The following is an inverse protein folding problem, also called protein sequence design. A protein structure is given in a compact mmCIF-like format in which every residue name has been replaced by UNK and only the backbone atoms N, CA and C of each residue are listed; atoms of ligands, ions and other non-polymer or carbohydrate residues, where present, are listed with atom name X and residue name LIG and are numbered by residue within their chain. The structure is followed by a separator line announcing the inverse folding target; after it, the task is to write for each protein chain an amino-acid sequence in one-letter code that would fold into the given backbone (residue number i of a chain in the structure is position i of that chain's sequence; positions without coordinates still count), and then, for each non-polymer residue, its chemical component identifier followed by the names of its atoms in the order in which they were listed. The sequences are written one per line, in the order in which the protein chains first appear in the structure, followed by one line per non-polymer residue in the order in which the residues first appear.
data_IF_329524832975
#
_entry.id   IF_329524832975
#
_cell.length_a   1.000
_cell.length_b   1.000
_cell.length_c   1.000
_cell.angle_alpha   90.00
_cell.angle_beta   90.00
_cell.angle_gamma   90.00
#
_symmetry.space_group_name_H-M   'P 1'
#
loop_
_entity.id
_entity.type
_entity.pdbx_description
1 polymer ?
#
# COMPACT_ATOMS: atom_id res chain seq x y z
N UNK A 1 -57.50 7.83 16.47
CA UNK A 1 -56.82 7.84 14.55
C UNK A 1 -55.48 8.32 14.97
N UNK A 2 -54.97 7.48 15.09
CA UNK A 2 -53.05 8.00 15.02
C UNK A 2 -52.03 7.70 14.23
N UNK A 3 -52.10 8.29 12.67
CA UNK A 3 -51.29 7.53 11.62
C UNK A 3 -49.58 7.47 12.14
N UNK A 4 -49.02 6.05 12.32
CA UNK A 4 -47.93 5.83 12.29
C UNK A 4 -47.09 5.88 10.85
N UNK A 5 -46.41 7.32 10.86
CA UNK A 5 -45.40 7.15 9.62
C UNK A 5 -44.37 6.33 9.73
N UNK A 6 -44.34 5.60 8.77
CA UNK A 6 -43.37 4.25 8.43
C UNK A 6 -41.64 5.47 7.88
N UNK A 7 -40.72 5.50 8.34
CA UNK A 7 -39.31 5.72 8.71
C UNK A 7 -38.57 4.79 7.92
N UNK A 8 -38.59 4.56 6.56
CA UNK A 8 -37.85 3.20 5.93
C UNK A 8 -36.13 4.22 5.56
N UNK A 9 -35.70 3.91 6.42
CA UNK A 9 -34.42 4.05 6.46
C UNK A 9 -33.77 3.34 5.25
N UNK A 10 -33.78 4.32 3.79
CA UNK A 10 -32.70 3.34 2.33
C UNK A 10 -31.57 3.00 3.17
N UNK A 11 -31.51 1.98 3.27
CA UNK A 11 -29.88 0.91 3.32
C UNK A 11 -29.82 1.38 1.35
N UNK A 12 -28.36 2.48 1.89
CA UNK A 12 -27.70 2.32 0.64
C UNK A 12 -27.04 1.06 0.00
N UNK A 13 -27.86 0.10 -0.38
CA UNK A 13 -27.36 -1.38 -0.66
C UNK A 13 -26.05 -0.23 -2.00
N UNK A 14 -24.87 -0.69 -1.79
CA UNK A 14 -23.75 -0.81 -2.92
C UNK A 14 -24.56 -0.94 -4.07
N UNK A 15 -25.41 -1.19 -4.90
CA UNK A 15 -25.60 -1.42 -6.35
C UNK A 15 -24.84 -1.59 -6.91
N UNK A 16 -24.48 -2.37 -7.17
CA UNK A 16 -23.39 -2.44 -8.21
C UNK A 16 -24.11 -2.63 -9.39
N UNK A 17 -24.14 -1.20 -10.12
CA UNK A 17 -24.44 -1.29 -11.55
C UNK A 17 -23.36 -1.73 -12.52
N UNK A 18 -24.07 -2.83 -12.86
CA UNK A 18 -23.72 -3.53 -13.82
C UNK A 18 -24.05 -2.46 -15.08
N UNK A 19 -22.43 -1.30 -15.11
CA UNK A 19 -22.22 -0.83 -16.54
C UNK A 19 -21.98 -1.56 -17.31
N UNK A 20 -22.51 -1.97 -18.74
CA UNK A 20 -22.02 -2.71 -19.58
C UNK A 20 -20.53 -2.08 -19.91
N UNK A 21 -19.41 -2.45 -19.29
CA UNK A 21 -18.13 -2.54 -19.55
C UNK A 21 -17.97 -1.77 -21.46
N UNK A 22 -18.15 -0.51 -21.47
CA UNK A 22 -17.22 -0.16 -23.06
C UNK A 22 -15.94 -1.46 -22.56
N UNK A 23 -15.80 -2.02 -23.49
CA UNK A 23 -14.23 -2.68 -23.82
C UNK A 23 -13.29 -1.63 -23.54
N UNK A 24 -12.54 -1.12 -22.70
CA UNK A 24 -11.53 -0.34 -22.99
C UNK A 24 -10.78 -0.47 -24.30
N UNK A 25 -10.69 0.50 -24.59
CA UNK A 25 -9.56 0.72 -26.13
C UNK A 25 -8.43 0.26 -25.60
N UNK A 26 -7.37 -0.55 -26.18
CA UNK A 26 -6.34 -0.91 -25.39
C UNK A 26 -5.35 0.02 -24.94
N UNK A 27 -5.21 -0.50 -23.50
CA UNK A 27 -4.50 0.59 -22.41
C UNK A 27 -2.98 0.77 -23.42
N UNK A 28 -2.80 2.28 -23.71
CA UNK A 28 -1.76 2.48 -24.17
C UNK A 28 -0.12 2.40 -23.93
N UNK A 29 -0.83 2.42 -22.21
CA UNK A 29 0.17 2.26 -21.39
C UNK A 29 1.31 0.94 -21.13
N UNK A 30 1.93 0.02 -21.49
CA UNK A 30 2.33 -1.30 -20.91
C UNK A 30 3.10 -1.27 -19.76
N UNK A 31 2.48 -2.60 -18.90
CA UNK A 31 3.01 -2.54 -17.42
C UNK A 31 4.25 -2.48 -17.11
N UNK A 32 5.17 -2.64 -17.49
CA UNK A 32 6.21 -2.49 -17.52
C UNK A 32 6.92 -0.72 -17.83
N UNK A 33 6.36 0.34 -18.20
CA UNK A 33 6.50 1.44 -18.53
C UNK A 33 5.12 2.00 -17.39
N UNK A 34 4.66 1.39 -16.92
CA UNK A 34 3.83 1.65 -15.96
C UNK A 34 4.58 1.69 -14.34
N UNK A 35 4.81 0.13 -14.09
CA UNK A 35 6.08 0.30 -13.49
C UNK A 35 7.22 1.19 -12.92
N UNK A 36 7.66 1.42 -14.17
CA UNK A 36 9.02 2.02 -14.26
C UNK A 36 8.73 3.57 -14.02
N UNK A 37 7.20 4.44 -14.60
CA UNK A 37 6.80 6.04 -14.27
C UNK A 37 6.55 5.82 -12.72
N UNK A 38 5.91 5.14 -12.42
CA UNK A 38 5.50 4.93 -10.77
C UNK A 38 6.48 4.55 -9.71
N UNK A 39 7.68 4.01 -10.51
CA UNK A 39 9.03 4.36 -9.54
C UNK A 39 9.86 5.72 -9.70
N UNK A 40 9.58 6.24 -10.75
CA UNK A 40 10.28 7.79 -10.71
C UNK A 40 9.14 8.43 -9.73
N UNK A 41 7.87 8.28 -10.04
CA UNK A 41 6.82 9.23 -8.59
C UNK A 41 7.60 8.44 -7.77
N UNK A 42 7.88 7.23 -6.84
CA UNK A 42 8.26 7.23 -5.82
C UNK A 42 9.43 7.76 -5.70
N UNK A 43 10.65 8.02 -6.27
CA UNK A 43 11.88 8.35 -5.94
C UNK A 43 11.43 9.77 -6.10
N UNK A 44 10.55 10.84 -6.68
CA UNK A 44 10.19 11.81 -6.52
C UNK A 44 9.95 12.12 -4.63
N UNK A 45 8.69 11.42 -4.74
CA UNK A 45 8.07 11.28 -3.25
C UNK A 45 9.30 11.17 -2.00
N UNK A 46 10.42 10.38 -2.34
CA UNK A 46 10.87 10.28 -1.04
C UNK A 46 12.42 11.00 -1.25
N UNK A 47 12.31 11.96 -2.61
CA UNK A 47 12.75 13.52 -2.27
C UNK A 47 11.85 14.80 -1.87
N UNK A 48 10.76 14.13 -1.50
CA UNK A 48 10.49 15.68 -1.09
C UNK A 48 9.27 16.22 -2.17
N UNK A 49 8.92 15.81 -3.55
CA UNK A 49 8.83 16.47 -4.89
C UNK A 49 7.20 15.72 -4.98
N UNK A 50 6.62 15.90 -3.97
CA UNK A 50 5.20 15.27 -3.98
C UNK A 50 4.53 15.95 -5.14
N UNK A 51 4.55 17.18 -5.62
CA UNK A 51 3.73 17.99 -6.69
C UNK A 51 4.35 17.31 -8.27
N UNK A 52 5.66 16.75 -8.15
CA UNK A 52 6.01 16.74 -9.40
C UNK A 52 5.63 15.06 -9.57
N UNK A 53 5.65 14.62 -8.14
CA UNK A 53 4.79 12.86 -8.08
C UNK A 53 3.91 12.39 -8.75
N UNK A 54 2.79 13.75 -8.45
CA UNK A 54 1.00 13.59 -8.49
C UNK A 54 1.16 14.28 -10.24
N UNK A 55 1.66 15.25 -10.73
CA UNK A 55 1.81 15.25 -12.34
C UNK A 55 2.23 14.44 -13.12
N UNK A 56 2.85 13.59 -12.63
CA UNK A 56 3.80 12.44 -13.35
C UNK A 56 2.92 11.87 -13.46
N UNK A 57 2.06 10.94 -12.42
CA UNK A 57 0.64 9.90 -12.89
C UNK A 57 -0.32 10.65 -13.10
N UNK A 58 -0.57 11.60 -12.99
CA UNK A 58 -2.18 12.38 -13.22
C UNK A 58 -2.47 11.89 -14.75
N UNK A 59 -1.71 11.66 -15.95
CA UNK A 59 -1.87 11.75 -17.18
C UNK A 59 -2.88 10.18 -17.50
N UNK A 60 -2.70 9.17 -16.50
CA UNK A 60 -2.52 8.05 -16.60
C UNK A 60 -3.42 7.29 -15.58
N UNK A 61 -3.54 7.98 -14.61
CA UNK A 61 -4.26 7.43 -13.09
C UNK A 61 -5.30 7.08 -13.05
N UNK A 62 -6.17 6.95 -14.48
CA UNK A 62 -7.49 6.31 -14.61
C UNK A 62 -7.39 5.12 -15.66
N UNK A 63 -6.36 4.95 -16.27
CA UNK A 63 -6.26 3.83 -17.04
C UNK A 63 -5.08 2.69 -16.98
N UNK A 64 -4.25 3.14 -15.98
CA UNK A 64 -3.36 2.48 -15.66
C UNK A 64 -2.92 1.92 -13.96
N UNK A 65 -3.26 0.83 -14.01
CA UNK A 65 -3.38 0.24 -12.15
C UNK A 65 -2.28 0.81 -11.52
N UNK A 66 -1.02 1.06 -11.94
CA UNK A 66 0.16 1.26 -10.91
C UNK A 66 0.13 2.62 -10.99
N UNK A 67 -0.20 3.91 -12.20
CA UNK A 67 -0.24 5.17 -12.10
C UNK A 67 -1.52 5.19 -10.91
N UNK A 68 -2.85 4.35 -10.53
CA UNK A 68 -3.97 4.60 -10.51
C UNK A 68 -3.92 4.33 -8.52
N UNK A 69 -2.90 3.52 -8.06
CA UNK A 69 -2.20 3.24 -6.84
C UNK A 69 -1.64 4.52 -6.59
N UNK A 70 0.00 4.30 -7.40
CA UNK A 70 0.75 5.71 -6.91
C UNK A 70 -0.07 7.01 -6.51
N UNK A 71 -0.93 7.25 -7.66
CA UNK A 71 -1.82 8.91 -7.76
C UNK A 71 -2.40 8.58 -6.52
N UNK A 72 -3.22 7.64 -5.85
CA UNK A 72 -4.14 7.71 -4.77
C UNK A 72 -3.03 7.15 -3.51
N UNK A 73 -2.12 6.42 -3.66
CA UNK A 73 -1.20 6.78 -1.88
C UNK A 73 -0.83 8.07 -1.81
N UNK A 74 -0.29 8.86 -2.91
CA UNK A 74 0.35 10.08 -2.28
C UNK A 74 -1.23 10.86 -1.48
N UNK A 75 -2.13 10.73 -2.50
CA UNK A 75 -3.29 11.56 -1.59
C UNK A 75 -3.80 10.98 -0.76
N UNK A 76 -3.76 9.54 -0.06
CA UNK A 76 -3.53 8.99 1.20
C UNK A 76 -2.83 9.49 2.66
N UNK A 77 -1.50 9.49 1.56
CA UNK A 77 -0.47 10.11 2.77
C UNK A 77 -0.96 11.93 3.08
N UNK A 78 -1.57 12.22 2.02
CA UNK A 78 -1.14 13.83 2.44
C UNK A 78 -2.38 13.52 3.50
N UNK A 79 -3.84 12.88 3.38
CA UNK A 79 -4.80 13.01 4.45
C UNK A 79 -4.59 12.40 5.43
N UNK A 80 -3.79 11.12 5.69
CA UNK A 80 -3.25 10.87 7.06
C UNK A 80 -1.99 11.89 7.56
N UNK A 81 -1.95 12.48 6.94
CA UNK A 81 -0.47 13.61 7.33
C UNK A 81 -1.42 15.03 7.97
N UNK A 82 -2.36 15.34 7.01
CA UNK A 82 -3.01 16.63 7.30
C UNK A 82 -4.14 16.68 8.39
N UNK A 83 -4.67 15.44 8.21
CA UNK A 83 -5.99 15.20 8.63
C UNK A 83 -7.21 16.01 8.39
N UNK A 84 -7.14 16.64 7.30
CA UNK A 84 -7.92 17.62 6.99
C UNK A 84 -9.39 17.00 6.24
N UNK A 85 -10.61 17.55 6.40
CA UNK A 85 -11.84 16.85 5.87
C UNK A 85 -11.98 16.70 4.51
N UNK A 86 -10.74 18.09 3.59
CA UNK A 86 -10.93 17.92 2.17
C UNK A 86 -10.19 16.94 1.58
N UNK A 87 -9.15 16.81 2.42
CA UNK A 87 -7.75 15.91 1.63
C UNK A 87 -8.38 14.65 2.02
N UNK A 88 -8.91 14.07 2.89
CA UNK A 88 -9.80 12.80 3.34
C UNK A 88 -10.88 12.40 2.63
N UNK A 89 -11.80 13.53 2.05
CA UNK A 89 -12.74 13.14 0.94
C UNK A 89 -11.73 13.01 -0.45
N UNK A 90 -10.85 13.93 -0.83
CA UNK A 90 -10.29 13.96 -2.37
C UNK A 90 -9.73 12.44 -2.37
N UNK A 91 -9.11 12.16 -1.14
CA UNK A 91 -8.21 10.84 -1.03
C UNK A 91 -9.42 9.72 -1.00
N UNK A 92 -10.53 9.90 -0.58
CA UNK A 92 -11.59 8.53 -0.59
C UNK A 92 -12.27 8.76 -2.32
N UNK A 93 -12.56 9.44 -3.08
CA UNK A 93 -13.12 9.63 -3.91
C UNK A 93 -12.12 9.05 -4.90
N UNK A 94 -10.40 9.52 -4.88
CA UNK A 94 -9.39 9.14 -5.27
C UNK A 94 -9.46 7.26 -5.91
N UNK A 95 -9.26 7.01 -4.34
CA UNK A 95 -9.05 5.39 -3.84
C UNK A 95 -10.59 4.94 -4.73
N UNK A 96 -11.46 5.49 -4.72
CA UNK A 96 -13.08 4.56 -5.45
C UNK A 96 -12.48 4.04 -6.95
N UNK A 97 -11.83 5.54 -7.34
CA UNK A 97 -11.49 5.33 -9.07
C UNK A 97 -10.10 4.27 -8.95
N UNK A 98 -9.51 4.42 -8.50
CA UNK A 98 -8.13 3.47 -8.51
C UNK A 98 -8.84 1.95 -8.21
N UNK A 99 -9.30 1.71 -7.54
CA UNK A 99 -10.16 0.22 -7.26
C UNK A 99 -11.28 -0.32 -8.23
N UNK A 100 -11.58 0.93 -9.35
CA UNK A 100 -11.94 0.28 -10.16
C UNK A 100 -11.66 0.32 -11.33
N UNK A 101 -10.32 0.83 -11.34
CA UNK A 101 -9.30 0.83 -12.46
C UNK A 101 -8.53 -0.47 -12.39
N UNK A 102 -8.45 -1.07 -11.07
CA UNK A 102 -7.54 -2.38 -10.92
C UNK A 102 -8.59 -3.17 -11.14
N UNK A 103 -9.93 -2.98 -10.98
CA UNK A 103 -11.19 -4.04 -11.26
C UNK A 103 -10.99 -4.35 -12.77
N UNK A 104 -11.62 -3.01 -13.47
CA UNK A 104 -11.06 -3.55 -15.04
C UNK A 104 -9.74 -4.55 -15.76
N UNK A 105 -8.32 -4.46 -15.12
CA UNK A 105 -7.93 -5.50 -15.09
C UNK A 105 -7.73 -7.08 -14.80
N UNK A 106 -8.50 -6.87 -13.57
CA UNK A 106 -8.84 -8.79 -12.66
C UNK A 106 -10.12 -8.99 -13.45
N UNK A 107 -11.03 -8.08 -14.41
CA UNK A 107 -12.12 -8.75 -14.76
C UNK A 107 -12.01 -9.30 -16.36
N UNK A 108 -10.91 -9.01 -17.06
CA UNK A 108 -10.70 -9.24 -18.56
C UNK A 108 -10.43 -10.47 -18.56
N UNK A 109 -9.73 -11.79 -17.70
CA UNK A 109 -9.99 -12.72 -18.17
C UNK A 109 -10.93 -13.27 -17.85
N UNK A 110 -11.70 -13.52 -17.22
CA UNK A 110 -13.31 -13.54 -17.07
C UNK A 110 -14.21 -13.84 -18.46
N UNK A 111 -13.56 -13.11 -19.19
CA UNK A 111 -14.41 -12.99 -20.70
C UNK A 111 -13.92 -13.35 -21.90
N UNK A 112 -12.38 -13.52 -21.41
CA UNK A 112 -11.07 -13.80 -22.69
C UNK A 112 -11.31 -15.40 -22.18
N UNK A 113 -11.32 -16.27 -21.51
CA UNK A 113 -11.44 -17.75 -21.52
C UNK A 113 -12.68 -18.76 -22.37
N UNK A 114 -13.53 -17.79 -23.26
CA UNK A 114 -14.14 -18.67 -24.50
C UNK A 114 -13.82 -18.38 -25.50
N UNK A 115 -12.56 -17.41 -25.88
CA UNK A 115 -11.81 -17.61 -27.54
C UNK A 115 -10.56 -18.07 -26.86
N UNK A 116 -10.49 -18.89 -27.46
CA UNK A 116 -9.24 -19.81 -27.41
C UNK A 116 -8.84 -19.63 -28.32
N UNK A 117 -7.23 -18.81 -28.42
CA UNK A 117 -6.09 -18.81 -29.38
C UNK A 117 -5.53 -17.72 -29.37
N UNK A 118 -4.32 -18.14 -28.65
CA UNK A 118 -2.98 -17.34 -28.86
C UNK A 118 -1.95 -17.23 -27.69
N UNK A 119 -1.52 -18.11 -27.74
CA UNK A 119 -0.44 -18.35 -26.67
C UNK A 119 0.50 -17.40 -25.91
N UNK A 120 0.98 -16.65 -26.48
CA UNK A 120 1.97 -14.97 -26.19
C UNK A 120 0.98 -13.95 -25.71
N UNK A 121 -0.35 -14.01 -25.88
CA UNK A 121 -1.06 -13.04 -25.61
C UNK A 121 -1.78 -13.35 -24.31
N UNK A 122 -1.64 -14.85 -23.91
CA UNK A 122 -2.34 -14.80 -22.69
C UNK A 122 -1.83 -15.07 -21.52
N UNK A 123 -0.25 -15.28 -21.93
CA UNK A 123 0.75 -15.01 -21.10
C UNK A 123 0.60 -13.44 -20.43
N UNK A 124 0.74 -12.56 -21.33
CA UNK A 124 0.48 -11.67 -21.07
C UNK A 124 -0.37 -11.21 -20.14
N UNK A 125 -1.71 -11.04 -20.78
CA UNK A 125 -2.84 -10.95 -19.61
C UNK A 125 -3.24 -11.69 -18.60
N UNK A 126 -2.19 -12.36 -17.91
CA UNK A 126 -2.28 -13.28 -16.42
C UNK A 126 -1.59 -12.29 -15.96
N UNK A 127 -0.33 -12.22 -16.38
CA UNK A 127 0.92 -10.98 -15.57
C UNK A 127 0.04 -10.01 -15.11
N UNK A 128 -0.65 -9.55 -15.95
CA UNK A 128 -1.62 -7.51 -15.59
C UNK A 128 -2.67 -8.11 -14.54
N UNK A 129 -3.16 -9.38 -14.85
CA UNK A 129 -4.11 -9.57 -13.83
C UNK A 129 -3.42 -10.06 -12.73
N UNK A 130 -2.17 -10.43 -12.61
CA UNK A 130 -1.43 -10.96 -10.95
C UNK A 130 -1.24 -9.52 -10.51
N UNK A 131 -0.98 -8.62 -11.10
CA UNK A 131 -0.46 -7.15 -10.63
C UNK A 131 -2.00 -6.49 -10.05
N UNK A 132 -2.68 -6.90 -11.11
CA UNK A 132 -3.72 -5.75 -10.36
C UNK A 132 -4.67 -6.70 -9.83
N UNK A 133 -4.27 -7.73 -8.78
CA UNK A 133 -4.82 -8.35 -7.85
C UNK A 133 -4.28 -7.32 -6.54
N UNK A 134 -2.80 -7.66 -6.51
CA UNK A 134 -2.06 -6.72 -5.73
C UNK A 134 -2.23 -5.67 -5.64
N UNK A 135 -2.42 -4.66 -6.69
CA UNK A 135 -2.53 -3.08 -6.56
C UNK A 135 -3.95 -3.00 -6.13
N UNK A 136 -4.87 -4.07 -6.38
CA UNK A 136 -6.48 -3.59 -5.88
C UNK A 136 -6.53 -4.28 -4.31
N UNK A 137 -5.87 -5.07 -3.99
CA UNK A 137 -5.52 -5.47 -2.13
C UNK A 137 -4.72 -4.23 -1.49
N UNK A 138 -4.37 -3.58 -1.88
CA UNK A 138 -3.17 -2.16 -1.82
C UNK A 138 -4.15 -1.03 -1.43
N UNK A 139 -4.88 -0.69 -2.54
CA UNK A 139 -6.44 0.39 -2.63
C UNK A 139 -7.01 -0.29 -1.65
N UNK A 140 -7.25 -1.42 -1.15
CA UNK A 140 -8.30 -1.89 -0.38
C UNK A 140 -7.52 -1.53 1.05
N UNK A 141 -6.74 -1.76 1.05
CA UNK A 141 -6.12 -1.50 2.89
C UNK A 141 -6.03 0.25 3.01
N UNK A 142 -5.43 0.81 1.72
CA UNK A 142 -5.91 2.15 1.70
C UNK A 142 -7.12 2.80 2.09
N UNK A 143 -7.89 2.44 1.53
CA UNK A 143 -9.40 2.86 1.35
C UNK A 143 -9.97 2.48 3.38
N UNK A 144 -9.32 1.35 3.75
CA UNK A 144 -9.78 0.69 4.94
C UNK A 144 -9.24 1.68 6.00
N UNK A 145 -7.62 2.06 5.86
CA UNK A 145 -7.07 3.52 6.83
C UNK A 145 -8.38 4.76 6.60
N UNK A 146 -8.48 5.08 5.86
CA UNK A 146 -9.27 6.30 5.16
C UNK A 146 -10.34 6.01 6.08
N UNK A 147 -11.25 4.75 5.70
CA UNK A 147 -12.65 4.77 6.82
C UNK A 147 -12.28 4.61 8.41
N UNK A 148 -11.11 4.53 8.67
CA UNK A 148 -11.07 4.70 10.49
C UNK A 148 -10.74 6.15 10.48
N UNK A 149 -10.16 6.72 9.66
CA UNK A 149 -9.90 8.34 9.55
C UNK A 149 -10.72 9.05 9.78
N UNK A 150 -11.84 8.72 9.13
CA UNK A 150 -13.03 9.55 8.50
C UNK A 150 -13.87 9.41 9.99
N UNK A 151 -14.06 8.07 10.12
CA UNK A 151 -15.13 8.16 11.65
C UNK A 151 -15.40 6.76 12.47
N UNK A 152 -15.22 7.26 13.63
CA UNK A 152 -14.69 6.00 14.27
C UNK A 152 -15.92 5.43 15.00
N UNK A 153 -17.09 5.05 14.12
CA UNK A 153 -18.11 4.81 14.55
C UNK A 153 -17.91 3.44 14.53
N UNK A 154 -18.70 2.30 14.70
CA UNK A 154 -19.17 0.31 14.89
C UNK A 154 -19.35 0.52 13.65
N UNK A 155 -19.98 0.85 12.40
CA UNK A 155 -20.23 0.81 11.31
C UNK A 155 -19.01 0.35 10.21
N UNK A 156 -18.31 2.05 10.76
CA UNK A 156 -16.65 2.25 9.98
C UNK A 156 -16.21 0.59 9.95
N UNK A 157 -15.62 0.90 11.35
CA UNK A 157 -14.83 -0.30 11.73
C UNK A 157 -15.01 -1.71 11.39
N UNK A 158 -16.79 -2.02 11.38
CA UNK A 158 -16.94 -3.19 10.55
C UNK A 158 -16.84 -2.92 9.00
N UNK A 159 -16.88 -2.34 8.41
CA UNK A 159 -16.53 -1.81 6.60
C UNK A 159 -15.09 -2.03 6.87
N UNK A 160 -14.30 -1.28 7.55
CA UNK A 160 -12.72 -1.33 7.21
C UNK A 160 -11.97 -2.70 7.48
N UNK A 161 -12.82 -3.56 8.70
CA UNK A 161 -12.41 -5.25 8.59
C UNK A 161 -12.80 -5.90 7.87
N UNK A 162 -13.73 -5.51 6.79
CA UNK A 162 -14.09 -6.52 5.96
C UNK A 162 -12.80 -6.42 4.70
N UNK A 163 -12.98 -4.96 4.12
CA UNK A 163 -12.32 -4.63 3.19
C UNK A 163 -10.45 -5.00 3.90
N UNK A 164 -9.80 -4.80 5.02
CA UNK A 164 -8.85 -5.68 5.55
C UNK A 164 -8.72 -7.20 5.10
N UNK A 165 -10.19 -7.98 5.43
CA UNK A 165 -10.12 -9.56 5.33
C UNK A 165 -10.29 -9.27 3.33
N UNK A 166 -10.51 -8.92 3.19
CA UNK A 166 -10.64 -8.94 1.68
C UNK A 166 -9.49 -9.13 1.11
N UNK A 167 -8.62 -7.55 1.44
CA UNK A 167 -7.17 -7.47 1.18
C UNK A 167 -6.16 -8.96 1.75
N UNK A 168 -6.48 -9.03 2.64
CA UNK A 168 -5.86 -10.81 3.63
C UNK A 168 -5.99 -11.72 2.15
N UNK A 169 -6.64 -12.02 2.11
CA UNK A 169 -7.28 -13.14 0.99
C UNK A 169 -6.97 -12.58 -0.37
N UNK A 170 -6.52 -11.94 -0.73
CA UNK A 170 -5.78 -11.56 -2.22
C UNK A 170 -4.55 -12.03 -1.73
N UNK A 171 -3.84 -11.35 -0.84
CA UNK A 171 -2.31 -11.58 -0.40
C UNK A 171 -2.41 -13.00 -0.58
N UNK A 172 -3.04 -13.80 0.03
CA UNK A 172 -3.27 -15.12 0.41
C UNK A 172 -3.01 -16.29 -1.43
N UNK A 173 -3.70 -15.40 -1.94
CA UNK A 173 -4.04 -16.22 -3.12
C UNK A 173 -2.82 -16.13 -4.24
N UNK A 174 -2.70 -14.34 -4.01
CA UNK A 174 -1.07 -14.68 -5.00
C UNK A 174 -0.50 -15.62 -4.15
N UNK A 175 -0.07 -15.32 -3.05
CA UNK A 175 0.99 -16.19 -2.34
C UNK A 175 1.20 -17.38 -2.72
N UNK A 176 -0.03 -18.57 -2.95
CA UNK A 176 -0.11 -19.30 -3.43
C UNK A 176 -0.06 -19.51 -5.17
N UNK A 177 -0.16 -18.45 -5.87
CA UNK A 177 0.25 -18.33 -7.28
C UNK A 177 1.86 -18.34 -7.67
N UNK A 178 2.35 -17.10 -6.42
CA UNK A 178 3.45 -17.11 -6.65
C UNK A 178 4.63 -18.07 -6.28
N UNK A 179 3.92 -19.46 -5.15
CA UNK A 179 4.34 -20.35 -4.99
C UNK A 179 4.52 -21.48 -5.59
N UNK A 180 3.67 -21.22 -6.55
CA UNK A 180 3.31 -22.46 -8.21
C UNK A 180 4.09 -21.71 -9.18
N UNK A 181 4.03 -20.79 -9.83
CA UNK A 181 4.92 -19.96 -10.52
C UNK A 181 6.36 -19.60 -10.60
N UNK A 182 6.99 -19.65 -9.37
CA UNK A 182 8.11 -19.54 -8.72
C UNK A 182 9.31 -19.77 -9.88
N UNK A 183 9.17 -21.70 -9.96
CA UNK A 183 9.97 -22.16 -10.59
C UNK A 183 9.98 -22.10 -12.63
N UNK A 184 8.92 -21.54 -12.72
CA UNK A 184 8.29 -21.62 -14.44
C UNK A 184 8.61 -19.73 -14.81
N UNK A 185 8.55 -19.06 -13.87
CA UNK A 185 8.49 -17.49 -14.25
C UNK A 185 9.67 -16.68 -13.86
N UNK A 186 10.68 -17.03 -12.96
CA UNK A 186 11.50 -17.13 -11.82
C UNK A 186 12.45 -15.79 -12.18
N UNK A 187 12.56 -15.49 -13.34
CA UNK A 187 13.74 -14.53 -13.77
C UNK A 187 12.86 -13.35 -14.30
N UNK A 188 12.03 -13.01 -14.64
CA UNK A 188 11.30 -12.04 -15.06
C UNK A 188 10.88 -10.70 -14.42
N UNK A 189 11.61 -9.54 -15.10
CA UNK A 189 11.51 -8.09 -14.25
C UNK A 189 10.07 -8.33 -13.51
N UNK A 190 9.17 -8.26 -14.28
CA UNK A 190 7.62 -8.17 -13.51
C UNK A 190 7.27 -9.22 -13.11
N UNK A 191 7.60 -10.58 -12.70
CA UNK A 191 7.71 -11.19 -11.71
C UNK A 191 8.00 -11.00 -10.40
N UNK A 192 9.62 -10.11 -10.45
CA UNK A 192 10.25 -9.95 -9.45
C UNK A 192 9.73 -8.35 -8.63
N UNK A 193 8.66 -7.71 -9.49
CA UNK A 193 8.17 -6.77 -9.39
C UNK A 193 6.19 -7.24 -8.79
N UNK A 194 5.83 -8.58 -9.00
CA UNK A 194 4.75 -9.15 -8.61
C UNK A 194 5.03 -9.61 -7.49
N UNK A 195 6.49 -10.44 -7.29
CA UNK A 195 6.51 -11.11 -5.87
C UNK A 195 7.11 -10.01 -4.42
N UNK A 196 7.58 -8.89 -5.02
CA UNK A 196 8.10 -7.96 -4.21
C UNK A 196 6.68 -7.18 -3.38
N UNK A 197 5.83 -7.24 -3.87
CA UNK A 197 4.42 -6.56 -3.76
C UNK A 197 3.37 -7.89 -2.76
N UNK A 198 3.56 -9.09 -3.24
CA UNK A 198 3.23 -10.50 -2.14
C UNK A 198 4.45 -10.10 -1.16
N UNK A 199 5.57 -10.20 -1.24
CA UNK A 199 6.20 -10.56 0.46
C UNK A 199 5.59 -9.07 1.11
N UNK A 200 5.48 -7.87 0.62
CA UNK A 200 4.93 -6.53 1.21
C UNK A 200 3.70 -6.96 1.82
N UNK A 201 3.17 -7.75 1.54
CA UNK A 201 1.36 -7.57 1.99
C UNK A 201 1.68 -8.73 2.86
N UNK A 202 1.98 -10.18 2.30
CA UNK A 202 2.08 -10.89 3.45
C UNK A 202 2.88 -10.66 4.71
N UNK A 203 4.20 -10.38 4.44
CA UNK A 203 5.24 -9.93 5.80
C UNK A 203 4.16 -8.98 6.61
N UNK A 204 3.79 -7.98 6.16
CA UNK A 204 3.21 -7.42 6.86
C UNK A 204 2.20 -7.33 7.72
N UNK A 205 0.99 -8.23 7.13
CA UNK A 205 -0.01 -8.32 7.33
C UNK A 205 0.29 -9.90 8.60
N UNK A 206 1.80 -10.63 8.27
CA UNK A 206 1.98 -11.39 9.40
C UNK A 206 2.31 -11.11 10.93
N UNK A 207 3.42 -10.36 10.26
CA UNK A 207 3.87 -9.28 11.52
C UNK A 207 2.88 -8.54 12.58
N UNK A 208 1.79 -7.70 11.75
CA UNK A 208 0.60 -6.99 12.71
C UNK A 208 -0.17 -7.86 13.04
N UNK A 209 -0.52 -8.75 12.79
CA UNK A 209 -1.18 -9.64 13.33
C UNK A 209 -0.62 -10.39 14.37
N UNK A 210 0.83 -10.64 14.31
CA UNK A 210 1.64 -11.35 15.41
C UNK A 210 1.80 -10.55 16.83
N UNK A 211 1.62 -9.03 16.56
CA UNK A 211 1.31 -8.11 17.60
C UNK A 211 0.06 -7.87 18.17
N UNK A 212 -1.01 -8.40 18.30
CA UNK A 212 -2.07 -7.81 18.56
C UNK A 212 -2.35 -9.19 19.69
N UNK A 213 -2.42 -8.79 21.11
CA UNK A 213 -3.24 -9.61 22.17
C UNK A 213 -4.09 -11.05 21.66
N UNK A 214 -3.64 -11.65 22.61
CA UNK A 214 -3.69 -13.61 22.22
C UNK A 214 -5.12 -13.56 22.12
N UNK A 215 -6.07 -12.93 23.44
CA UNK A 215 -7.51 -13.05 22.77
C UNK A 215 -7.74 -12.64 21.45
N UNK A 216 -7.55 -11.29 21.41
CA UNK A 216 -7.98 -10.67 19.73
C UNK A 216 -7.42 -11.76 18.56
N UNK A 217 -6.22 -12.24 18.71
CA UNK A 217 -5.74 -12.76 17.89
C UNK A 217 -6.29 -14.73 17.60
N UNK A 218 -6.86 -15.14 18.94
CA UNK A 218 -7.55 -15.78 18.97
C UNK A 218 -8.98 -15.71 17.88
N UNK A 219 -9.76 -14.39 18.30
CA UNK A 219 -11.58 -14.55 17.15
C UNK A 219 -10.80 -14.11 16.07
N UNK A 220 -9.32 -13.73 15.88
CA UNK A 220 -9.37 -13.21 14.22
C UNK A 220 -9.01 -14.63 13.49
N UNK A 221 -7.98 -15.64 14.05
CA UNK A 221 -7.92 -16.68 13.75
C UNK A 221 -9.36 -17.80 13.46
N UNK A 222 -10.09 -17.74 14.55
CA UNK A 222 -11.60 -18.59 14.08
C UNK A 222 -12.06 -17.40 12.42
N UNK A 223 -11.81 -16.43 12.26
CA UNK A 223 -12.24 -15.94 10.56
C UNK A 223 -11.28 -15.83 9.61
N UNK A 224 -9.94 -16.74 10.20
CA UNK A 224 -9.24 -17.19 8.88
C UNK A 224 -8.10 -16.25 9.09
N UNK A 225 -7.73 -15.33 9.67
CA UNK A 225 -6.84 -14.54 10.45
C UNK A 225 -5.68 -15.51 10.24
N UNK A 226 -4.28 -15.25 10.56
CA UNK A 226 -3.09 -16.12 11.46
C UNK A 226 -1.63 -15.14 11.03
N UNK A 227 -1.46 -15.44 12.16
CA UNK A 227 -0.30 -14.13 12.16
C UNK A 227 1.30 -14.73 13.01
N UNK A 228 2.15 -14.81 12.52
CA UNK A 228 3.63 -15.42 12.56
C UNK A 228 4.47 -14.17 12.73
N UNK A 229 5.15 -13.79 13.77
CA UNK A 229 6.04 -12.65 13.59
C UNK A 229 7.37 -13.12 12.85
N UNK A 230 8.06 -14.24 12.89
CA UNK A 230 10.05 -14.81 12.00
C UNK A 230 9.16 -14.64 10.63
N UNK A 231 8.26 -15.18 10.27
CA UNK A 231 7.52 -15.65 9.07
C UNK A 231 7.19 -13.92 8.41
N UNK A 232 6.70 -13.25 9.30
CA UNK A 232 6.42 -11.75 8.56
C UNK A 232 8.04 -11.09 8.18
N UNK A 233 8.62 -11.11 9.72
CA UNK A 233 9.84 -10.24 9.34
C UNK A 233 10.56 -10.92 8.02
N UNK A 234 10.64 -12.32 7.83
CA UNK A 234 11.95 -13.13 6.43
C UNK A 234 10.86 -12.62 5.57
N UNK A 235 9.77 -12.35 5.42
CA UNK A 235 9.02 -11.90 3.98
C UNK A 235 9.51 -10.52 3.80
N UNK A 236 9.40 -9.56 4.81
CA UNK A 236 9.87 -8.58 4.55
C UNK A 236 11.41 -8.29 4.62
N UNK A 237 12.72 -8.91 5.05
CA UNK A 237 13.85 -8.74 4.51
C UNK A 237 13.96 -9.03 3.25
N UNK A 238 13.07 -10.20 2.62
CA UNK A 238 13.47 -10.73 1.27
C UNK A 238 12.85 -9.78 0.14
N UNK A 239 12.03 -9.31 0.61
CA UNK A 239 10.97 -8.20 0.34
C UNK A 239 12.05 -6.63 -0.16
N UNK A 240 12.63 -6.06 1.22
CA UNK A 240 13.33 -5.23 0.81
C UNK A 240 14.30 -5.32 0.08
N UNK A 241 15.24 -6.70 -0.10
CA UNK A 241 16.45 -7.34 -1.14
C UNK A 241 15.98 -7.50 -2.05
N UNK A 242 14.70 -7.57 -2.54
CA UNK A 242 14.13 -7.82 -3.95
C UNK A 242 14.59 -7.30 -5.14
N UNK A 243 15.15 -5.77 -4.84
CA UNK A 243 15.31 -5.00 -6.23
C UNK A 243 13.62 -4.51 -6.93
N UNK A 244 12.75 -5.02 -6.24
CA UNK A 244 11.22 -4.14 -6.84
C UNK A 244 10.93 -2.42 -6.24
N UNK A 245 9.61 -2.38 -6.94
CA UNK A 245 9.11 -1.10 -6.78
C UNK A 245 8.82 -1.03 -5.35
N UNK A 246 8.72 -2.05 -4.35
CA UNK A 246 8.37 -1.90 -3.20
C UNK A 246 9.09 -2.38 -2.36
N UNK A 247 10.63 -3.02 -2.68
CA UNK A 247 11.49 -2.91 -1.93
C UNK A 247 11.72 -1.98 -0.74
N UNK A 248 11.47 -0.47 -1.00
CA UNK A 248 11.95 0.44 0.03
C UNK A 248 10.52 0.20 1.02
N UNK A 249 9.32 0.24 0.80
CA UNK A 249 8.27 -0.08 1.86
C UNK A 249 8.49 -1.14 2.63
N UNK A 250 8.81 -2.35 2.47
CA UNK A 250 9.42 -3.65 3.27
C UNK A 250 10.31 -3.02 4.12
N UNK A 251 11.44 -2.00 3.74
CA UNK A 251 12.73 -1.40 4.42
C UNK A 251 11.84 -0.89 5.32
N UNK A 252 10.93 0.15 5.08
CA UNK A 252 10.34 0.93 6.10
C UNK A 252 9.39 0.00 7.04
N UNK A 253 8.76 -0.65 6.62
CA UNK A 253 8.27 -1.53 7.34
C UNK A 253 9.42 -2.03 8.65
N UNK A 254 10.00 -2.38 8.35
CA UNK A 254 10.97 -3.03 9.02
C UNK A 254 11.69 -2.54 10.11
N UNK A 255 11.91 -0.94 9.43
CA UNK A 255 12.44 0.02 10.13
C UNK A 255 11.81 0.92 11.13
N UNK A 256 10.05 0.86 11.27
CA UNK A 256 9.07 1.06 11.50
C UNK A 256 8.93 0.24 13.24
N UNK A 257 9.09 -1.17 12.72
CA UNK A 257 9.34 -2.37 13.68
C UNK A 257 10.29 -2.55 14.27
N UNK A 258 11.68 -2.31 14.13
CA UNK A 258 12.55 -1.99 14.93
C UNK A 258 13.31 -0.68 15.34
N UNK A 259 12.25 0.04 15.30
CA UNK A 259 12.65 1.72 15.98
C UNK A 259 11.65 2.53 16.76
N UNK A 260 10.77 1.65 16.49
CA UNK A 260 8.97 2.09 17.11
C UNK A 260 8.29 1.21 17.62
N UNK A 261 7.81 -0.06 17.18
CA UNK A 261 6.87 -1.27 17.37
C UNK A 261 7.31 -2.36 18.80
N UNK A 262 8.55 -2.17 18.07
CA UNK A 262 8.99 -3.45 19.23
C UNK A 262 9.53 -2.70 20.72
N UNK A 263 9.74 -1.32 20.85
CA UNK A 263 10.08 -0.82 21.73
C UNK A 263 8.63 -0.15 22.27
N UNK A 264 7.30 -0.04 21.77
CA UNK A 264 6.54 0.33 22.58
C UNK A 264 5.74 -0.39 23.11
N UNK A 265 5.59 -2.28 22.46
CA UNK A 265 5.00 -3.34 22.77
C UNK A 265 6.12 -4.27 23.93
N UNK A 266 7.37 -3.52 24.13
CA UNK A 266 8.11 -4.14 24.68
C UNK A 266 8.30 -5.83 24.75
N UNK A 267 8.64 -6.27 23.80
CA UNK A 267 8.35 -7.17 22.75
C UNK A 267 9.92 -7.87 22.46
N UNK A 268 10.98 -6.48 22.91
CA UNK A 268 12.45 -7.44 23.29
C UNK A 268 12.92 -5.60 22.30
N UNK A 269 14.56 -5.61 22.59
CA UNK A 269 15.15 -4.79 22.42
C UNK A 269 14.77 -4.51 20.37
N UNK A 270 14.61 -2.93 19.57
CA UNK A 270 14.48 -3.48 18.57
C UNK A 270 15.46 -3.50 17.47
N UNK A 271 16.35 -4.63 16.69
CA UNK A 271 17.56 -4.42 16.10
C UNK A 271 17.78 -3.13 15.23
N UNK A 272 18.28 -2.64 16.13
CA UNK A 272 18.95 -1.12 15.62
C UNK A 272 20.32 -1.35 14.80
N UNK A 273 21.05 -2.56 14.37
CA UNK A 273 21.92 -2.80 13.68
C UNK A 273 21.56 -3.04 12.49
N UNK A 274 20.51 -4.10 12.32
CA UNK A 274 19.80 -4.13 10.89
C UNK A 274 18.82 -3.01 10.37
N UNK A 275 18.23 -2.09 11.62
CA UNK A 275 17.81 -0.88 10.81
C UNK A 275 18.67 0.27 10.35
N UNK A 276 19.69 0.32 11.31
CA UNK A 276 21.08 1.10 10.51
C UNK A 276 21.47 0.14 8.97
N UNK A 277 22.10 -0.76 8.97
CA UNK A 277 22.16 -1.22 7.57
C UNK A 277 21.02 -1.09 6.37
N UNK A 278 19.47 -1.62 6.96
CA UNK A 278 18.32 -0.84 6.41
C UNK A 278 18.39 0.51 5.31
N UNK A 279 18.53 1.54 6.56
CA UNK A 279 18.47 2.28 5.96
C UNK A 279 19.99 3.30 5.38
N UNK A 280 21.13 2.50 5.26
CA UNK A 280 22.34 3.11 4.75
C UNK A 280 22.13 3.36 3.16
N UNK A 281 21.66 2.46 2.30
CA UNK A 281 21.83 2.46 1.09
C UNK A 281 20.50 3.97 0.80
N UNK A 282 19.47 3.98 1.65
CA UNK A 282 18.21 5.45 1.14
C UNK A 282 18.63 6.33 1.65
N UNK A 283 20.02 6.68 2.54
CA UNK A 283 20.82 7.65 2.95
C UNK A 283 21.47 8.03 1.94
N UNK A 284 21.86 7.39 1.23
CA UNK A 284 23.01 7.75 -0.07
C UNK A 284 22.15 8.02 -1.15
N UNK A 285 21.44 8.01 -1.75
CA UNK A 285 20.34 7.93 -2.64
C UNK A 285 19.15 9.53 -2.17
N UNK A 286 18.78 9.43 -1.05
CA UNK A 286 18.28 10.37 -0.83
C UNK A 286 18.30 10.99 0.64
N UNK A 287 19.66 11.74 0.19
CA UNK A 287 20.40 12.41 1.42
C UNK A 287 19.78 13.46 1.92
N UNK A 288 18.02 14.21 1.29
CA UNK A 288 17.44 14.89 2.06
C UNK A 288 15.74 14.56 2.08
N UNK A 289 15.67 13.31 2.06
CA UNK A 289 14.55 12.86 2.03
C UNK A 289 14.01 12.63 3.30
N UNK A 290 13.09 13.43 3.58
CA UNK A 290 12.59 13.40 4.93
C UNK A 290 12.07 11.95 5.58
N UNK A 291 11.56 11.42 5.16
CA UNK A 291 11.22 10.01 5.84
C UNK A 291 12.95 9.64 6.36
N UNK A 292 13.75 9.55 4.86
CA UNK A 292 15.14 9.43 5.22
C UNK A 292 15.61 9.73 6.87
N UNK A 293 15.34 11.12 6.80
CA UNK A 293 16.30 11.64 8.01
C UNK A 293 15.03 11.65 9.07
N UNK A 294 14.42 11.40 9.10
CA UNK A 294 13.59 11.35 10.47
C UNK A 294 13.79 9.70 10.66
N UNK A 295 14.03 8.77 10.13
CA UNK A 295 14.93 7.34 10.86
C UNK A 295 16.15 7.46 11.07
N UNK A 296 16.75 8.15 10.30
CA UNK A 296 18.04 8.38 10.68
C UNK A 296 18.50 9.39 12.07
N UNK A 297 17.47 10.54 12.35
CA UNK A 297 17.25 10.77 13.92
C UNK A 297 16.95 10.06 14.96
N UNK A 298 15.57 9.21 14.61
CA UNK A 298 15.12 7.93 15.55
C UNK A 298 16.22 7.51 15.65
N UNK A 299 17.10 6.41 14.60
CA UNK A 299 18.09 5.33 14.86
C UNK A 299 18.82 6.27 16.05
N UNK A 300 19.90 7.45 15.52
CA UNK A 300 20.41 8.17 16.74
C UNK A 300 20.25 8.47 18.07
N UNK A 301 19.12 8.71 17.77
CA UNK A 301 18.05 9.53 19.12
C UNK A 301 18.36 7.80 20.30
N UNK A 302 17.87 6.43 19.58
CA UNK A 302 17.86 5.35 20.49
C UNK A 302 19.20 4.82 20.05
N UNK A 303 20.45 5.20 19.73
CA UNK A 303 21.84 4.90 20.07
C UNK A 303 22.58 5.91 20.83
N UNK A 304 21.36 6.86 21.97
CA UNK A 304 21.69 7.79 22.70
C UNK A 304 22.71 9.12 22.40
N UNK A 305 23.23 9.35 20.48
CA UNK A 305 23.88 9.80 20.11
C UNK A 305 23.53 11.45 19.89
N UNK A 306 23.41 12.11 20.63
CA UNK A 306 22.36 13.48 20.95
C UNK A 306 23.09 14.72 19.99
N UNK A 307 23.88 14.66 19.66
CA UNK A 307 24.94 15.67 19.27
C UNK A 307 24.76 15.48 17.57
N UNK A 308 24.27 14.64 16.98
CA UNK A 308 23.80 14.29 15.84
C UNK A 308 21.88 14.80 15.42
N UNK A 309 21.33 14.39 16.24
CA UNK A 309 19.81 14.70 16.67
C UNK A 309 19.51 16.01 16.37
N UNK A 310 20.13 17.03 16.96
CA UNK A 310 19.57 17.74 17.07
C UNK A 310 19.59 18.68 16.02
N UNK A 311 20.46 18.31 14.78
CA UNK A 311 20.40 18.59 13.41
C UNK A 311 19.60 17.87 12.66
N UNK A 312 19.28 16.93 13.22
CA UNK A 312 18.57 15.76 11.99
C UNK A 312 16.86 16.47 12.91
N UNK A 313 16.31 16.32 14.10
CA UNK A 313 15.28 17.23 14.45
C UNK A 313 15.13 18.02 14.12
N UNK A 314 15.44 19.60 14.17
CA UNK A 314 15.71 20.27 13.44
C UNK A 314 15.46 20.72 12.19
N UNK A 315 15.94 19.87 11.09
CA UNK A 315 15.94 19.63 10.19
C UNK A 315 14.68 18.90 9.51
N UNK A 316 14.28 17.71 10.29
CA UNK A 316 12.86 16.99 10.03
C UNK A 316 11.60 17.58 10.30
N UNK A 317 11.95 18.51 11.48
CA UNK A 317 10.70 18.94 12.14
C UNK A 317 10.15 20.04 11.33
N UNK A 318 11.46 21.11 10.46
CA UNK A 318 11.06 21.51 9.51
C UNK A 318 10.62 21.26 8.36
N UNK A 319 11.21 20.35 7.98
CA UNK A 319 11.25 19.68 6.75
C UNK A 319 9.53 18.76 6.53
N UNK A 320 8.93 18.85 8.05
CA UNK A 320 7.44 18.04 7.82
C UNK A 320 6.84 19.51 8.22
N UNK A 321 7.38 20.84 8.58
CA UNK A 321 6.46 21.78 8.67
C UNK A 321 6.45 22.42 7.28
N UNK A 322 7.68 22.52 6.46
CA UNK A 322 7.66 22.37 5.01
C UNK A 322 6.72 21.80 4.27
N UNK A 323 6.62 20.17 4.38
CA UNK A 323 5.81 19.48 3.59
C UNK A 323 4.49 19.56 4.29
N UNK A 324 4.06 19.82 5.24
CA UNK A 324 2.49 20.19 5.73
C UNK A 324 2.28 21.28 5.31
N UNK A 325 2.90 22.73 5.24
CA UNK A 325 2.66 24.20 4.32
C UNK A 325 3.07 23.69 2.85
N UNK A 326 3.81 22.76 2.26
CA UNK A 326 3.91 22.45 0.64
C UNK A 326 2.14 21.76 0.84
N UNK A 327 1.89 21.02 1.51
CA UNK A 327 0.76 20.04 1.15
C UNK A 327 -0.26 20.94 1.49
N UNK A 328 -0.59 22.11 2.57
CA UNK A 328 -1.28 22.91 2.58
C UNK A 328 -1.88 24.02 1.67
N UNK A 329 -0.40 24.29 0.80
CA UNK A 329 -0.43 24.86 -0.37
C UNK A 329 -0.97 25.29 -1.56
N UNK A 330 -1.15 23.31 -1.36
CA UNK A 330 -1.37 22.64 -3.13
C UNK A 330 -2.82 22.39 -2.83
N UNK A 331 -3.66 22.62 -1.75
CA UNK A 331 -5.21 22.69 -1.50
C UNK A 331 -5.83 24.07 -1.93
#
# INVERSE_FOLDING_TARGET
MAHVGNGATAEEEDCFEDAFDRIPAACQMDLHTAIQETQCALNLVLNNKFSEALDLLKPWWRDSMYHALGYSSILVMQATMTFEQRDIQTAMATIKEALHTCQRFRKRNSMVGSLSSLISKQSNLQEEEMHAEICYAECLLQKATLTFVQDENMISFIKGGIKIRTSYQIYKDCQNVMNVTQDLAGQSDSFRQFEGGVKLGIGSFNLMLSLLPQRILRLLEFIGFSGNREFGLSQLREGASSHSLRSILCALTLLFYNTYVSLILGTGEGNLVEAEALLEPYQHKYPKGSIILFYSARIATLRGNFEKDVWYECYSIHLLECLLYTVVQMG
#
